data_IF_733606144195
#
_entry.id   IF_733606144195
#
_cell.length_a   1.000
_cell.length_b   1.000
_cell.length_c   1.000
_cell.angle_alpha   90.00
_cell.angle_beta   90.00
_cell.angle_gamma   90.00
#
_symmetry.space_group_name_H-M   'P 1'
#
loop_
_entity.id
_entity.type
_entity.pdbx_description
1 polymer ?
#
# COMPACT_ATOMS: atom_id res chain seq x y z
N UNK A 1 -37.94 17.10 -61.64
CA UNK A 1 -37.06 16.99 -62.76
C UNK A 1 -35.46 15.96 -62.28
N UNK A 2 -35.82 14.90 -61.64
CA UNK A 2 -35.16 13.58 -63.21
C UNK A 2 -34.45 13.77 -63.58
N UNK A 3 -33.13 12.83 -63.64
CA UNK A 3 -32.39 11.71 -64.30
C UNK A 3 -31.55 11.55 -63.25
N UNK A 4 -31.53 10.04 -63.09
CA UNK A 4 -31.54 8.56 -63.62
C UNK A 4 -30.30 7.79 -63.95
N UNK A 5 -29.62 7.11 -63.91
CA UNK A 5 -28.84 6.28 -64.08
C UNK A 5 -27.55 5.60 -63.38
N UNK A 6 -27.97 4.44 -62.97
CA UNK A 6 -28.06 2.55 -63.55
C UNK A 6 -27.08 2.46 -64.45
N UNK A 7 -26.12 1.75 -63.88
CA UNK A 7 -25.30 0.58 -64.03
C UNK A 7 -25.73 -1.18 -63.90
N UNK A 8 -25.89 -1.88 -63.76
CA UNK A 8 -26.05 -2.89 -63.25
C UNK A 8 -24.77 -3.39 -63.81
N UNK A 9 -24.00 -4.98 -64.26
CA UNK A 9 -24.16 -5.98 -64.48
C UNK A 9 -24.16 -7.55 -63.68
N UNK A 10 -24.70 -8.13 -64.32
CA UNK A 10 -25.33 -9.54 -63.89
C UNK A 10 -24.01 -10.78 -64.15
N UNK A 11 -23.75 -12.33 -64.02
CA UNK A 11 -23.39 -13.00 -64.33
C UNK A 11 -22.66 -13.58 -62.98
N UNK A 12 -22.57 -14.62 -62.67
CA UNK A 12 -22.95 -16.05 -63.26
C UNK A 12 -23.39 -17.25 -61.73
N UNK A 13 -24.67 -17.76 -61.89
CA UNK A 13 -24.29 -18.98 -60.86
C UNK A 13 -24.33 -19.91 -61.43
N UNK A 14 -22.99 -20.36 -60.54
CA UNK A 14 -21.85 -21.78 -60.64
C UNK A 14 -22.10 -22.86 -59.54
N UNK A 15 -22.94 -23.77 -59.89
CA UNK A 15 -23.21 -24.79 -58.90
C UNK A 15 -21.77 -25.32 -58.03
N UNK A 16 -22.48 -25.67 -56.94
CA UNK A 16 -21.96 -26.47 -56.02
C UNK A 16 -22.23 -27.79 -56.19
N UNK A 17 -20.89 -29.14 -55.71
CA UNK A 17 -20.94 -30.18 -55.64
C UNK A 17 -19.89 -30.87 -56.74
N UNK A 18 -18.75 -31.99 -56.97
CA UNK A 18 -18.06 -32.62 -55.48
C UNK A 18 -17.16 -33.27 -56.37
N UNK A 19 -15.61 -33.44 -55.50
CA UNK A 19 -14.76 -34.08 -55.98
C UNK A 19 -13.76 -34.18 -54.36
N UNK A 20 -13.84 -34.76 -53.41
CA UNK A 20 -12.60 -35.80 -53.43
C UNK A 20 -10.99 -35.16 -52.78
N UNK A 21 -11.33 -35.33 -51.15
CA UNK A 21 -10.04 -35.59 -50.84
C UNK A 21 -8.66 -34.45 -50.91
N UNK A 22 -8.29 -34.16 -49.70
CA UNK A 22 -7.41 -34.22 -49.25
C UNK A 22 -7.26 -32.96 -47.94
N UNK A 23 -6.84 -33.61 -46.72
CA UNK A 23 -6.90 -33.10 -45.15
C UNK A 23 -6.04 -31.43 -45.52
N UNK A 24 -6.34 -30.25 -44.84
CA UNK A 24 -5.84 -29.25 -44.23
C UNK A 24 -6.46 -28.90 -43.12
N UNK A 25 -5.33 -28.85 -42.01
CA UNK A 25 -5.50 -28.28 -40.91
C UNK A 25 -6.43 -27.46 -40.43
N UNK A 26 -7.96 -27.38 -39.65
CA UNK A 26 -8.59 -26.44 -39.23
C UNK A 26 -7.98 -25.74 -38.11
N UNK A 27 -7.05 -24.29 -38.41
CA UNK A 27 -6.48 -23.77 -37.61
C UNK A 27 -7.74 -22.96 -36.74
N UNK A 28 -8.15 -23.60 -35.52
CA UNK A 28 -9.04 -22.71 -34.64
C UNK A 28 -8.47 -22.07 -33.93
N UNK A 29 -8.33 -21.11 -34.29
CA UNK A 29 -8.40 -19.39 -33.72
C UNK A 29 -9.06 -19.10 -32.22
N UNK A 30 -8.28 -19.49 -30.98
CA UNK A 30 -9.24 -19.47 -29.85
C UNK A 30 -8.83 -17.85 -29.69
N UNK A 31 -9.75 -17.03 -29.27
CA UNK A 31 -9.79 -15.87 -29.16
C UNK A 31 -9.64 -15.95 -27.39
N UNK A 32 -8.25 -15.95 -27.19
CA UNK A 32 -8.11 -15.57 -25.79
C UNK A 32 -8.23 -14.62 -25.06
N UNK A 33 -9.55 -14.11 -24.53
CA UNK A 33 -9.91 -13.09 -23.68
C UNK A 33 -9.16 -13.42 -22.22
N UNK A 34 -8.12 -12.30 -22.68
CA UNK A 34 -7.20 -12.27 -21.37
C UNK A 34 -7.97 -11.41 -20.49
N UNK A 35 -8.44 -12.37 -19.07
CA UNK A 35 -9.13 -11.66 -18.39
C UNK A 35 -8.07 -11.38 -17.11
N UNK A 36 -7.41 -9.92 -17.76
CA UNK A 36 -6.70 -9.22 -16.18
C UNK A 36 -7.59 -9.16 -15.22
N UNK A 37 -7.15 -9.29 -14.23
CA UNK A 37 -7.62 -9.45 -12.88
C UNK A 37 -7.47 -8.33 -12.41
N UNK A 38 -7.65 -7.18 -12.75
CA UNK A 38 -7.56 -6.38 -11.47
C UNK A 38 -8.14 -6.78 -10.15
N UNK A 39 -7.36 -6.87 -9.29
CA UNK A 39 -6.95 -7.55 -7.89
C UNK A 39 -7.86 -6.28 -7.12
N UNK A 40 -8.77 -5.70 -6.96
CA UNK A 40 -9.46 -4.99 -5.95
C UNK A 40 -8.16 -4.84 -5.20
N UNK A 41 -7.62 -4.12 -5.25
CA UNK A 41 -6.74 -2.47 -4.11
C UNK A 41 -7.57 -1.74 -3.67
N UNK A 42 -7.94 -2.54 -2.62
CA UNK A 42 -8.80 -1.72 -1.23
C UNK A 42 -7.58 -0.47 -1.63
N UNK A 43 -8.18 1.44 -1.80
CA UNK A 43 -7.23 2.06 -1.60
C UNK A 43 -6.77 1.66 -0.08
N UNK A 44 -5.66 2.07 -0.02
CA UNK A 44 -5.12 1.84 1.11
C UNK A 44 -5.50 3.23 1.82
N UNK A 45 -5.77 4.50 1.35
CA UNK A 45 -6.27 5.84 1.74
C UNK A 45 -7.78 5.44 2.32
N UNK A 46 -8.58 4.26 2.23
CA UNK A 46 -9.57 4.44 2.67
C UNK A 46 -9.63 3.74 4.44
N UNK A 47 -8.26 2.88 4.47
CA UNK A 47 -7.59 2.10 6.13
C UNK A 47 -7.40 3.63 6.52
N UNK A 48 -7.12 4.90 6.19
CA UNK A 48 -6.10 5.62 7.37
C UNK A 48 -6.70 6.89 7.32
N UNK A 49 -8.06 7.14 6.33
CA UNK A 49 -8.96 8.52 5.69
C UNK A 49 -10.15 9.05 7.20
N UNK A 50 -10.65 7.64 7.31
CA UNK A 50 -12.22 8.07 7.74
C UNK A 50 -12.31 8.06 9.45
N UNK A 51 -11.50 7.03 10.11
CA UNK A 51 -11.62 6.41 11.24
C UNK A 51 -10.17 6.71 11.99
N UNK A 52 -10.36 6.40 13.20
CA UNK A 52 -9.30 6.45 14.07
C UNK A 52 -8.78 4.52 13.60
N UNK A 53 -7.41 4.42 13.44
CA UNK A 53 -6.75 2.91 13.44
C UNK A 53 -5.80 2.89 13.89
N UNK A 54 -5.65 2.11 14.23
CA UNK A 54 -4.36 1.16 15.31
C UNK A 54 -3.84 -0.24 14.95
N UNK A 55 -2.44 -0.88 14.31
CA UNK A 55 -2.04 -1.69 14.04
C UNK A 55 -0.55 -1.73 14.84
N UNK A 56 -0.33 -3.16 14.94
CA UNK A 56 0.86 -2.91 16.19
C UNK A 56 1.04 -4.46 16.42
N UNK A 57 2.38 -4.93 16.54
CA UNK A 57 3.51 -6.00 16.66
C UNK A 57 4.10 -6.01 18.20
N UNK A 58 3.55 -6.96 19.25
CA UNK A 58 4.46 -7.22 20.10
C UNK A 58 5.08 -8.34 20.56
N UNK A 59 6.44 -8.37 20.46
CA UNK A 59 6.90 -9.77 20.90
C UNK A 59 6.60 -10.10 22.25
N UNK A 60 6.98 -11.50 22.25
CA UNK A 60 6.31 -12.26 23.52
C UNK A 60 8.30 -12.35 23.88
N UNK A 61 8.36 -12.87 25.45
CA UNK A 61 9.21 -12.87 26.70
C UNK A 61 10.16 -14.33 25.28
N UNK A 62 9.51 -14.91 24.94
CA UNK A 62 9.76 -16.39 24.66
C UNK A 62 10.32 -15.88 22.80
N UNK A 63 10.06 -15.30 22.17
CA UNK A 63 10.52 -14.75 20.65
C UNK A 63 12.08 -13.85 21.53
N UNK A 64 11.79 -12.95 21.80
CA UNK A 64 12.99 -11.86 22.73
C UNK A 64 13.99 -12.77 23.14
N UNK A 65 13.55 -14.04 23.61
CA UNK A 65 15.27 -15.11 24.07
C UNK A 65 15.68 -16.02 22.58
N UNK A 66 14.81 -15.87 21.97
CA UNK A 66 14.88 -16.98 20.85
C UNK A 66 15.82 -15.92 19.78
N UNK A 67 15.42 -14.63 19.18
CA UNK A 67 16.16 -13.38 18.95
C UNK A 67 16.60 -12.70 19.62
N UNK A 68 17.82 -13.08 20.42
CA UNK A 68 18.63 -12.30 21.56
C UNK A 68 19.54 -10.75 20.88
N UNK A 69 19.74 -11.01 19.79
CA UNK A 69 20.16 -9.20 18.94
C UNK A 69 18.79 -8.66 18.62
N UNK A 70 17.84 -9.03 19.02
CA UNK A 70 16.82 -8.12 18.48
C UNK A 70 16.22 -7.55 19.55
N UNK A 71 16.26 -6.20 19.11
CA UNK A 71 15.75 -4.90 20.20
C UNK A 71 14.42 -4.18 20.43
N UNK A 72 13.84 -4.63 19.42
CA UNK A 72 12.91 -4.00 19.39
C UNK A 72 11.38 -5.35 19.87
N UNK A 73 10.51 -4.77 21.23
CA UNK A 73 10.06 -5.09 21.96
C UNK A 73 8.61 -4.78 21.46
N UNK A 74 7.99 -3.67 21.00
CA UNK A 74 6.80 -3.68 20.31
C UNK A 74 6.79 -2.75 19.26
N UNK A 75 6.15 -2.73 18.51
CA UNK A 75 6.08 -1.59 17.24
C UNK A 75 4.56 -1.27 17.02
N UNK A 76 3.98 -0.30 17.04
CA UNK A 76 2.78 0.26 16.46
C UNK A 76 2.80 1.19 15.41
N UNK A 77 1.36 1.02 14.51
CA UNK A 77 1.15 2.36 13.78
C UNK A 77 -0.13 2.94 14.20
N UNK A 78 -0.24 4.18 14.23
CA UNK A 78 -1.42 4.50 15.13
C UNK A 78 -1.98 6.05 13.31
N UNK A 79 -3.47 6.28 13.45
CA UNK A 79 -3.70 7.40 12.81
C UNK A 79 -5.19 7.44 13.61
N UNK A 80 -5.11 8.93 14.34
CA UNK A 80 -5.94 9.72 14.59
C UNK A 80 -6.37 10.74 14.25
N UNK A 81 -7.15 10.84 13.08
CA UNK A 81 -7.45 12.44 12.02
C UNK A 81 -8.15 13.03 12.90
N UNK A 82 -7.29 14.05 12.90
CA UNK A 82 -7.84 15.65 13.74
C UNK A 82 -9.38 15.82 13.36
N UNK A 83 -10.23 16.58 13.29
CA UNK A 83 -11.70 17.05 12.16
C UNK A 83 -10.86 17.95 11.70
N UNK A 84 -10.00 18.88 11.74
CA UNK A 84 -8.99 19.73 10.81
C UNK A 84 -8.22 19.08 9.96
N UNK A 85 -7.39 17.92 10.03
CA UNK A 85 -7.01 17.07 8.90
C UNK A 85 -7.34 16.52 8.27
N UNK A 86 -8.88 16.18 8.55
CA UNK A 86 -9.86 15.85 7.60
C UNK A 86 -10.06 17.02 7.04
N UNK A 87 -10.25 18.09 7.28
CA UNK A 87 -10.57 19.23 6.42
C UNK A 87 -9.38 19.99 5.46
N UNK A 88 -8.07 19.43 5.79
CA UNK A 88 -6.97 19.94 5.32
C UNK A 88 -6.30 20.89 5.86
N UNK A 89 -6.81 21.62 7.05
CA UNK A 89 -6.20 22.81 7.89
C UNK A 89 -5.37 22.09 8.80
N UNK A 90 -5.01 21.57 9.54
CA UNK A 90 -4.19 21.08 10.22
C UNK A 90 -2.62 20.66 9.89
N UNK A 91 -2.37 20.00 8.80
CA UNK A 91 -1.03 19.55 8.40
C UNK A 91 -0.17 20.59 8.00
N UNK A 92 0.79 20.63 9.05
CA UNK A 92 1.77 21.36 8.90
C UNK A 92 2.77 21.24 7.41
N UNK A 93 2.15 20.39 6.95
CA UNK A 93 2.35 20.39 5.26
C UNK A 93 1.09 20.43 4.63
N UNK A 94 1.05 21.73 4.70
CA UNK A 94 -0.21 22.34 3.45
C UNK A 94 -0.39 21.21 2.24
N UNK A 95 -1.82 20.61 1.94
CA UNK A 95 -2.06 19.26 0.95
C UNK A 95 -1.79 20.54 -0.27
N UNK A 96 -0.44 19.95 -1.00
CA UNK A 96 -0.66 20.59 -2.65
C UNK A 96 -1.99 19.92 -2.88
N UNK A 97 -2.61 20.78 -4.09
CA UNK A 97 -3.91 20.02 -4.21
C UNK A 97 -4.05 18.72 -4.95
N UNK A 98 -3.07 18.14 -4.96
CA UNK A 98 -3.01 17.02 -5.99
C UNK A 98 -2.90 15.83 -5.73
N UNK A 99 -2.04 15.57 -4.24
CA UNK A 99 -1.41 14.52 -3.35
C UNK A 99 -2.22 14.58 -1.65
N UNK A 100 -3.26 13.57 -1.65
CA UNK A 100 -3.42 13.39 -0.32
C UNK A 100 -2.38 12.75 0.89
N UNK A 101 -2.40 14.18 1.57
CA UNK A 101 -0.90 14.32 3.20
C UNK A 101 -2.26 13.70 3.85
N UNK A 102 -1.76 12.60 4.68
CA UNK A 102 -2.12 12.52 6.15
C UNK A 102 -0.61 12.37 7.06
N UNK A 103 -0.93 12.24 8.44
CA UNK A 103 -0.14 12.02 9.31
C UNK A 103 -0.12 10.14 9.96
N UNK A 104 1.05 9.42 9.71
CA UNK A 104 0.78 8.40 10.93
C UNK A 104 1.86 8.95 12.47
N UNK A 105 1.44 7.93 13.53
CA UNK A 105 2.09 7.97 14.26
C UNK A 105 2.72 7.08 14.47
N UNK A 106 4.31 6.61 14.56
CA UNK A 106 4.59 5.56 14.58
C UNK A 106 5.72 5.33 16.21
N UNK A 107 5.22 4.61 16.65
CA UNK A 107 5.32 3.96 18.50
C UNK A 107 6.51 2.83 18.18
N UNK A 108 7.66 2.97 18.91
CA UNK A 108 8.77 1.70 18.91
C UNK A 108 8.71 1.57 20.60
N UNK A 109 8.74 0.29 20.75
CA UNK A 109 9.29 0.15 22.53
C UNK A 109 10.64 -0.51 22.52
N UNK A 110 11.98 -0.11 22.93
CA UNK A 110 13.35 -0.82 22.49
C UNK A 110 13.35 -1.25 24.10
N UNK A 111 14.66 -2.87 23.50
CA UNK A 111 14.66 -3.52 24.71
C UNK A 111 15.66 -2.42 26.28
N UNK A 112 15.45 -2.47 26.85
CA UNK A 112 16.38 -1.96 27.90
C UNK A 112 15.68 -0.47 27.91
N UNK A 113 14.98 0.31 27.47
CA UNK A 113 13.93 1.40 27.35
C UNK A 113 13.12 1.59 28.64
N UNK A 114 13.46 2.90 29.49
CA UNK A 114 12.15 2.67 30.17
C UNK A 114 10.94 3.49 29.83
N UNK A 115 10.83 4.05 28.32
CA UNK A 115 9.71 4.53 27.82
C UNK A 115 9.58 4.56 26.22
N UNK A 116 8.76 4.13 25.64
CA UNK A 116 8.35 4.29 24.27
C UNK A 116 8.89 5.43 23.73
N UNK A 117 9.38 5.21 22.46
CA UNK A 117 9.80 6.34 21.72
C UNK A 117 8.38 6.73 20.25
N UNK A 118 8.09 7.60 20.35
CA UNK A 118 6.94 7.91 19.37
C UNK A 118 7.27 9.17 18.37
N UNK A 119 6.83 8.96 17.20
CA UNK A 119 7.12 10.22 15.91
C UNK A 119 5.96 10.05 14.94
N UNK A 120 6.15 11.30 14.57
CA UNK A 120 5.19 11.90 13.12
C UNK A 120 6.15 11.49 11.99
N UNK A 121 5.07 11.02 11.17
CA UNK A 121 5.89 10.27 9.67
C UNK A 121 4.24 11.12 8.65
N UNK A 122 4.87 11.90 7.43
CA UNK A 122 4.46 12.23 6.58
C UNK A 122 4.06 11.10 5.92
N UNK A 123 2.43 10.74 5.24
CA UNK A 123 2.17 9.81 4.43
C UNK A 123 1.22 10.02 3.58
N UNK A 124 1.70 9.25 2.27
CA UNK A 124 0.98 9.67 0.85
C UNK A 124 1.08 8.12 0.44
N UNK A 125 -0.16 8.32 -0.57
CA UNK A 125 -0.27 7.42 -1.54
C UNK A 125 0.68 7.09 -2.71
N UNK A 126 1.62 5.61 -2.85
CA UNK A 126 2.35 5.45 -4.00
C UNK A 126 1.64 3.96 -4.50
N UNK A 127 1.18 4.56 -5.56
CA UNK A 127 0.52 3.29 -6.06
C UNK A 127 -0.08 1.91 -5.17
N UNK A 128 0.12 0.90 -5.04
CA UNK A 128 -0.19 0.32 -4.31
C UNK A 128 0.25 -0.13 -2.77
N UNK A 129 1.05 0.88 -2.41
CA UNK A 129 1.21 1.14 -0.79
C UNK A 129 1.31 2.58 -0.34
N UNK A 130 1.50 2.47 0.89
CA UNK A 130 1.62 4.25 0.97
C UNK A 130 3.06 4.72 1.46
N UNK A 131 3.81 5.82 0.79
CA UNK A 131 5.06 5.95 1.20
C UNK A 131 4.89 6.75 2.48
N UNK A 132 5.83 6.47 3.82
CA UNK A 132 5.88 7.20 4.55
C UNK A 132 7.59 8.16 5.13
N UNK A 133 7.40 9.09 5.28
CA UNK A 133 8.81 9.86 5.69
C UNK A 133 8.52 10.66 7.49
N UNK A 134 10.12 10.62 7.72
CA UNK A 134 9.93 11.56 9.25
C UNK A 134 10.84 12.62 8.52
N UNK A 135 9.96 13.50 9.36
CA UNK A 135 11.03 15.08 9.13
C UNK A 135 12.53 14.91 9.05
N UNK A 136 13.34 15.97 9.18
CA UNK A 136 14.44 15.99 9.28
C UNK A 136 15.22 15.20 9.15
N UNK A 137 14.96 14.84 7.40
CA UNK A 137 15.98 13.49 6.92
C UNK A 137 15.70 12.14 8.19
N UNK A 138 15.12 11.95 9.09
CA UNK A 138 14.89 10.90 10.18
C UNK A 138 14.50 9.75 9.35
N UNK A 139 14.24 9.31 8.52
CA UNK A 139 14.06 8.23 7.16
C UNK A 139 12.84 7.85 6.97
N UNK A 140 12.76 6.81 6.77
CA UNK A 140 11.59 6.61 5.43
C UNK A 140 11.13 5.00 5.53
N UNK A 141 9.91 4.86 4.96
CA UNK A 141 9.17 3.29 5.60
C UNK A 141 7.94 3.55 4.72
N UNK A 142 7.29 1.92 4.26
CA UNK A 142 6.20 1.89 3.37
C UNK A 142 5.59 0.89 4.12
N UNK A 143 4.00 1.09 4.33
CA UNK A 143 3.33 0.07 4.63
C UNK A 143 2.33 -0.16 3.16
N UNK A 144 2.13 -1.79 3.47
CA UNK A 144 1.07 -2.21 2.21
C UNK A 144 0.48 -3.26 3.10
N UNK A 145 -1.01 -3.10 2.56
CA UNK A 145 -2.11 -3.49 2.89
C UNK A 145 -1.74 -5.41 2.81
N UNK A 146 -2.65 -6.30 3.29
CA UNK A 146 -2.88 -7.78 3.32
C UNK A 146 -3.81 -8.14 3.06
N UNK A 147 -4.51 -9.37 3.06
CA UNK A 147 -5.40 -10.34 2.64
C UNK A 147 -6.23 -10.73 3.93
N UNK A 148 -5.58 -9.89 5.13
CA UNK A 148 -6.08 -10.70 6.44
C UNK A 148 -5.90 -9.67 7.34
N UNK A 149 -6.20 -8.44 6.60
CA UNK A 149 -6.45 -6.96 7.50
C UNK A 149 -4.88 -6.73 8.39
N UNK A 150 -4.12 -7.13 7.82
CA UNK A 150 -2.69 -6.65 8.45
C UNK A 150 -2.25 -6.01 7.12
N UNK A 151 -1.51 -5.16 7.87
CA UNK A 151 -0.26 -4.35 7.47
C UNK A 151 1.21 -4.60 7.09
N UNK A 152 1.84 -4.84 6.41
CA UNK A 152 3.67 -5.05 6.49
C UNK A 152 3.63 -3.44 6.33
N UNK A 153 5.08 -3.24 7.39
CA UNK A 153 5.85 -2.20 7.46
C UNK A 153 7.07 -2.30 6.67
N UNK A 154 7.84 -1.95 5.77
CA UNK A 154 9.22 -2.50 5.44
C UNK A 154 9.88 -1.07 5.27
N UNK A 155 10.68 -1.25 4.05
CA UNK A 155 11.36 -0.14 3.43
C UNK A 155 12.72 0.73 4.28
N UNK A 156 13.19 1.77 3.77
CA UNK A 156 14.11 2.81 4.48
C UNK A 156 14.97 2.79 5.05
N UNK A 157 16.00 3.66 5.63
CA UNK A 157 17.08 3.53 6.64
C UNK A 157 16.67 3.59 8.03
N UNK A 158 17.81 4.13 9.00
CA UNK A 158 16.98 3.86 10.11
C UNK A 158 16.19 5.44 10.36
N UNK A 159 15.49 4.78 11.72
CA UNK A 159 14.35 5.71 12.28
C UNK A 159 14.43 6.62 13.32
N UNK A 160 14.47 7.89 12.95
CA UNK A 160 15.00 9.24 13.83
C UNK A 160 13.74 9.52 14.75
N UNK A 161 13.46 9.67 15.62
CA UNK A 161 12.48 9.90 17.10
C UNK A 161 12.80 11.21 17.89
N UNK A 162 13.77 11.94 17.41
CA UNK A 162 13.77 12.81 18.19
C UNK A 162 13.48 14.42 17.26
N UNK A 163 12.43 13.89 16.97
CA UNK A 163 11.73 15.28 15.92
C UNK A 163 12.85 16.61 15.68
N UNK A 164 13.66 16.47 14.99
CA UNK A 164 14.73 17.67 14.72
C UNK A 164 15.37 17.61 15.62
N UNK A 165 15.06 17.37 16.68
CA UNK A 165 16.09 17.56 18.24
C UNK A 165 17.37 16.83 17.98
N UNK A 166 18.31 17.73 18.87
CA UNK A 166 19.40 16.74 19.16
C UNK A 166 19.28 15.74 20.31
N UNK A 167 19.51 14.43 19.88
CA UNK A 167 19.08 13.73 20.69
C UNK A 167 19.72 12.48 20.11
N UNK A 168 19.54 10.88 20.60
CA UNK A 168 19.66 9.35 20.21
C UNK A 168 19.19 8.69 20.23
N UNK A 169 17.71 8.93 20.26
CA UNK A 169 16.77 8.16 19.41
C UNK A 169 16.48 7.44 18.27
N UNK A 170 17.71 6.92 17.75
CA UNK A 170 17.78 6.40 16.63
C UNK A 170 17.17 4.60 16.70
N UNK A 171 16.22 4.77 15.97
CA UNK A 171 16.11 3.36 15.57
C UNK A 171 16.66 2.00 14.14
N UNK A 172 17.58 1.70 14.87
CA UNK A 172 18.49 0.99 14.06
C UNK A 172 17.87 -0.23 13.74
N UNK A 173 17.91 -0.14 12.48
CA UNK A 173 16.42 -1.85 11.82
C UNK A 173 17.49 -2.75 11.49
N UNK A 174 19.04 -2.58 11.81
CA UNK A 174 19.56 -3.94 11.56
C UNK A 174 20.41 -3.83 13.43
N UNK A 175 20.28 -4.97 13.84
CA UNK A 175 20.05 -6.36 13.65
C UNK A 175 18.37 -6.47 13.77
N UNK A 176 17.82 -5.77 13.68
CA UNK A 176 16.03 -6.01 13.86
C UNK A 176 15.81 -6.60 12.95
N UNK A 177 14.03 -6.96 12.77
CA UNK A 177 13.22 -7.06 11.14
C UNK A 177 13.36 -5.97 10.42
N UNK A 178 13.63 -6.11 9.35
CA UNK A 178 13.52 -4.79 8.09
C UNK A 178 12.18 -4.65 7.61
N UNK A 179 11.48 -6.01 8.23
CA UNK A 179 9.66 -6.15 7.90
C UNK A 179 8.93 -5.98 8.89
N UNK A 180 8.00 -5.64 9.02
CA UNK A 180 6.85 -6.03 10.35
C UNK A 180 5.87 -6.16 9.47
N UNK A 181 5.14 -7.39 10.05
CA UNK A 181 3.76 -7.87 9.87
C UNK A 181 2.65 -7.48 10.89
N UNK A 182 1.75 -6.07 10.79
CA UNK A 182 1.53 -5.13 11.88
C UNK A 182 0.03 -5.94 11.49
N UNK A 183 -0.55 -6.18 13.54
CA UNK A 183 -2.14 -6.87 12.96
C UNK A 183 -2.94 -6.20 13.85
N UNK A 184 -4.22 -5.55 13.06
CA UNK A 184 -5.44 -4.40 14.15
C UNK A 184 -5.17 -5.17 15.53
N UNK A 185 -4.79 -3.90 16.70
CA UNK A 185 -5.07 -4.05 17.86
C UNK A 185 -6.02 -2.96 18.57
N UNK A 186 -6.63 -3.06 19.51
CA UNK A 186 -7.25 -1.87 20.07
C UNK A 186 -6.78 -0.31 20.30
N UNK A 187 -7.98 0.57 20.29
CA UNK A 187 -6.78 1.99 20.29
C UNK A 187 -6.55 2.45 21.11
N UNK A 188 -7.01 1.82 22.21
CA UNK A 188 -6.42 1.99 23.81
C UNK A 188 -4.59 1.42 23.42
N UNK A 189 -4.08 0.69 23.40
CA UNK A 189 -2.93 0.28 23.05
C UNK A 189 -2.31 1.58 22.08
N UNK A 190 -2.55 1.99 20.88
CA UNK A 190 -1.77 2.73 20.33
C UNK A 190 -2.28 4.33 20.67
N UNK A 191 -2.83 4.96 22.25
CA UNK A 191 -3.77 6.07 22.54
C UNK A 191 -2.13 7.32 22.52
N UNK A 192 -2.39 8.19 22.25
CA UNK A 192 -1.34 8.84 22.32
C UNK A 192 -0.61 9.33 23.63
N UNK A 193 0.29 9.61 24.14
CA UNK A 193 0.92 10.31 25.16
C UNK A 193 0.78 11.60 25.04
#
# INVERSE_FOLDING_TARGET
MSFIGFLGRVWTFICLKDTSTKMALAGAAILSSSVTSAADELPLEDYFMSFPNCYGRTYSLQHQKAHPEQKTVDIAISHFPSRQQLLGMESPYQPYPDTPRFILKLDVWIKGENEGWQTDAYCEPEGNRIACGIECDGGRFYLEGRKDDKLRLTGGTDLDFNQCDAGNRIFNRAPDDKTFLLSPIPLSHCRPH
#
